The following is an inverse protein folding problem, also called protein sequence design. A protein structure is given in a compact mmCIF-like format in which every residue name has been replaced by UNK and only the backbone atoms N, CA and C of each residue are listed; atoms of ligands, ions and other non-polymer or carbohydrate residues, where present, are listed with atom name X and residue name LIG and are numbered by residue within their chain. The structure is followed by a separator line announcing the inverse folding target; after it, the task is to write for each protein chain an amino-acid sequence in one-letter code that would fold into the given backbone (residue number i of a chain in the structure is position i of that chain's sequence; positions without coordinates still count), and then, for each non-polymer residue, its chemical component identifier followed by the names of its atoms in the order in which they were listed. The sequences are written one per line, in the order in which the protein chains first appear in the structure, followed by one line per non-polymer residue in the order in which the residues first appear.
data_IF_079620977928
#
_entry.id   IF_079620977928
#
_cell.length_a   1.000
_cell.length_b   1.000
_cell.length_c   1.000
_cell.angle_alpha   90.00
_cell.angle_beta   90.00
_cell.angle_gamma   90.00
#
_symmetry.space_group_name_H-M   'P 1'
#
loop_
_entity.id
_entity.type
_entity.pdbx_description
1 polymer ?
#
# COMPACT_ATOMS: atom_id res chain seq x y z
N UNK A 1 18.72 -2.08 1.35
CA UNK A 1 17.26 -1.26 1.18
C UNK A 1 17.37 -0.64 -0.04
N UNK A 2 16.59 -0.83 -0.81
CA UNK A 2 16.34 -0.08 -2.17
C UNK A 2 14.89 0.71 -2.22
N UNK A 3 15.08 1.46 -3.66
CA UNK A 3 13.53 2.33 -3.29
C UNK A 3 12.99 3.31 -2.05
N UNK A 4 14.07 3.68 -1.63
CA UNK A 4 13.80 3.85 -0.27
C UNK A 4 14.41 5.68 -0.59
N UNK A 5 13.46 6.90 -0.52
CA UNK A 5 13.59 8.18 -0.74
C UNK A 5 14.68 8.98 0.49
N UNK A 6 14.92 9.70 0.46
CA UNK A 6 15.94 10.38 1.27
C UNK A 6 15.26 10.26 2.49
N UNK A 7 13.78 10.96 2.72
CA UNK A 7 12.93 10.89 3.99
C UNK A 7 12.69 10.03 4.69
N UNK A 8 12.24 8.13 3.35
CA UNK A 8 12.37 7.07 4.24
C UNK A 8 13.14 6.66 4.90
N UNK A 9 14.81 6.74 4.61
CA UNK A 9 16.21 6.80 5.26
C UNK A 9 15.98 7.33 6.24
N UNK A 10 15.67 7.94 6.77
CA UNK A 10 15.66 9.08 8.37
C UNK A 10 15.03 8.22 9.17
N UNK A 11 13.29 7.70 9.07
CA UNK A 11 12.25 7.31 9.66
C UNK A 11 12.44 5.57 9.46
N UNK A 12 13.06 4.60 8.53
CA UNK A 12 13.19 2.83 8.86
C UNK A 12 13.89 2.64 9.83
N UNK A 13 14.88 3.30 9.84
CA UNK A 13 15.82 2.53 10.87
C UNK A 13 15.41 1.74 11.71
N UNK A 14 14.66 2.14 12.79
CA UNK A 14 13.54 1.87 13.93
C UNK A 14 13.02 0.68 13.70
N UNK A 15 12.26 0.75 12.68
CA UNK A 15 11.73 -0.97 12.52
C UNK A 15 12.21 -1.65 11.77
N UNK A 16 13.75 -1.50 11.45
CA UNK A 16 14.82 -2.81 11.14
C UNK A 16 16.13 -2.81 12.37
N UNK A 17 16.22 -2.18 12.91
CA UNK A 17 16.69 -2.30 14.54
C UNK A 17 16.74 -3.68 14.93
N UNK A 18 17.83 -4.31 14.93
CA UNK A 18 18.03 -5.63 15.03
C UNK A 18 19.47 -5.59 16.11
N UNK A 19 19.62 -6.78 16.61
CA UNK A 19 20.77 -6.85 17.79
C UNK A 19 22.49 -6.81 16.86
N UNK A 20 22.37 -7.20 16.21
CA UNK A 20 23.98 -7.28 15.63
C UNK A 20 23.75 -6.87 13.67
N UNK A 21 22.58 -5.88 13.30
CA UNK A 21 22.77 -5.85 11.99
C UNK A 21 23.14 -4.39 11.49
N UNK A 22 23.43 -4.07 10.09
CA UNK A 22 23.94 -2.85 9.51
C UNK A 22 22.89 -2.70 8.78
N UNK A 23 22.28 -1.37 8.89
CA UNK A 23 21.40 -0.80 7.15
C UNK A 23 21.86 -0.23 5.86
N UNK A 24 22.19 -0.86 5.06
CA UNK A 24 22.65 -0.25 4.11
C UNK A 24 21.28 0.29 3.00
N UNK A 25 21.74 1.53 3.03
CA UNK A 25 20.93 2.10 1.74
C UNK A 25 21.58 2.15 0.23
N UNK A 26 20.61 1.89 -0.87
CA UNK A 26 21.64 1.29 -2.08
C UNK A 26 20.30 2.55 -2.61
N UNK A 27 21.10 3.47 -4.03
CA UNK A 27 20.49 4.14 -4.48
C UNK A 27 20.02 3.78 -5.81
N UNK A 28 20.10 2.37 -6.25
CA UNK A 28 20.08 1.85 -7.31
C UNK A 28 20.75 0.28 -7.36
N UNK A 29 20.50 -0.44 -8.10
CA UNK A 29 20.80 -2.02 -8.20
C UNK A 29 22.18 -1.77 -8.19
N UNK A 30 22.89 -0.89 -9.40
CA UNK A 30 23.89 -0.69 -10.08
C UNK A 30 24.94 -0.66 -8.43
N UNK A 31 24.60 -0.48 -7.50
CA UNK A 31 25.08 0.41 -6.20
C UNK A 31 25.69 -0.77 -5.30
N UNK A 32 25.19 -2.31 -5.95
CA UNK A 32 25.21 -3.50 -5.13
C UNK A 32 27.07 -3.57 -5.43
N UNK A 33 27.58 -3.32 -6.51
CA UNK A 33 29.02 -3.82 -6.67
C UNK A 33 30.13 -3.39 -5.75
N UNK A 34 29.67 -2.25 -5.05
CA UNK A 34 30.35 -1.69 -4.07
C UNK A 34 30.64 -2.32 -3.21
N UNK A 35 29.70 -3.59 -3.06
CA UNK A 35 29.76 -4.47 -1.78
C UNK A 35 29.88 -5.33 -1.59
N UNK A 36 30.48 -6.54 -0.67
CA UNK A 36 30.71 -8.02 -1.04
C UNK A 36 29.39 -8.16 -0.08
N UNK A 37 28.58 -9.34 -0.96
CA UNK A 37 27.62 -9.88 -0.28
C UNK A 37 27.98 -11.15 0.41
N UNK A 38 26.80 -11.35 1.72
CA UNK A 38 27.11 -12.39 2.96
C UNK A 38 25.43 -13.31 2.99
N UNK A 39 26.42 -14.25 3.28
CA UNK A 39 24.91 -15.50 2.81
C UNK A 39 23.84 -15.23 3.74
N UNK A 40 23.66 -14.10 4.58
CA UNK A 40 22.64 -14.27 5.44
C UNK A 40 21.94 -12.40 5.73
N UNK A 41 22.78 -11.41 3.92
CA UNK A 41 22.28 -10.66 3.88
C UNK A 41 20.56 -10.62 3.02
N UNK A 42 20.19 -9.50 3.60
CA UNK A 42 18.16 -9.23 3.45
C UNK A 42 18.06 -8.30 2.60
N UNK A 43 17.60 -8.04 1.70
CA UNK A 43 17.04 -7.31 0.84
C UNK A 43 15.71 -6.51 1.23
N UNK A 44 15.46 -5.34 0.96
CA UNK A 44 14.31 -4.69 1.38
C UNK A 44 13.91 -3.98 0.30
N UNK A 45 12.91 -3.99 -0.66
CA UNK A 45 12.48 -3.04 -1.80
C UNK A 45 11.06 -2.25 -1.25
N UNK A 46 11.11 -0.86 -1.44
CA UNK A 46 10.11 -0.18 -1.00
C UNK A 46 8.78 -0.18 -2.59
N UNK A 47 7.87 -0.46 -1.72
CA UNK A 47 6.59 -1.14 -3.18
C UNK A 47 7.42 -1.52 -4.43
N UNK A 48 6.73 -1.22 -5.77
CA UNK A 48 7.32 -1.21 -6.99
C UNK A 48 8.44 -0.41 -7.50
N UNK A 49 8.90 0.25 -6.49
CA UNK A 49 10.03 1.09 -7.15
C UNK A 49 11.27 0.35 -7.77
N UNK A 50 11.49 -1.02 -7.16
CA UNK A 50 12.72 -1.89 -8.25
C UNK A 50 11.90 -3.22 -8.66
N UNK A 51 12.40 -3.50 -9.50
CA UNK A 51 11.73 -4.37 -10.17
C UNK A 51 12.11 -5.39 -9.21
N UNK A 52 11.77 -6.74 -9.00
CA UNK A 52 12.07 -7.94 -7.68
C UNK A 52 12.85 -8.78 -8.97
N UNK A 53 12.12 -9.34 -9.85
CA UNK A 53 12.77 -10.37 -10.61
C UNK A 53 14.48 -9.71 -11.16
N UNK A 54 14.82 -8.28 -11.58
CA UNK A 54 16.05 -7.73 -11.78
C UNK A 54 16.82 -7.86 -10.63
N UNK A 55 16.19 -7.59 -9.18
CA UNK A 55 16.99 -7.40 -8.58
C UNK A 55 17.41 -8.87 -8.19
N UNK A 56 16.51 -9.66 -7.76
CA UNK A 56 16.64 -11.17 -8.05
C UNK A 56 18.04 -11.92 -9.08
N UNK A 57 17.56 -11.57 -10.32
CA UNK A 57 18.75 -11.95 -11.01
C UNK A 57 19.86 -11.55 -10.92
N UNK A 58 20.24 -10.42 -10.43
CA UNK A 58 21.33 -9.54 -10.04
C UNK A 58 22.32 -10.05 -8.70
N UNK A 59 21.35 -10.38 -7.96
CA UNK A 59 21.72 -10.72 -6.85
C UNK A 59 22.74 -12.23 -7.12
N UNK A 60 22.07 -12.74 -7.62
CA UNK A 60 22.53 -14.41 -8.38
C UNK A 60 23.56 -14.39 -9.28
N UNK A 61 23.58 -13.87 -9.88
CA UNK A 61 24.75 -13.45 -10.93
C UNK A 61 25.81 -12.90 -9.73
N UNK A 62 25.79 -11.90 -9.02
CA UNK A 62 27.08 -11.44 -8.01
C UNK A 62 27.64 -12.10 -7.59
N UNK A 63 26.27 -13.43 -6.44
CA UNK A 63 27.05 -14.41 -5.81
C UNK A 63 27.48 -15.18 -6.29
N UNK A 64 27.61 -16.03 -7.70
CA UNK A 64 27.95 -16.33 -8.45
C UNK A 64 30.30 -15.66 -8.77
N UNK A 65 30.09 -15.14 -8.92
CA UNK A 65 30.89 -13.56 -9.01
C UNK A 65 32.05 -13.33 -8.11
N UNK A 66 31.33 -13.79 -6.95
CA UNK A 66 31.92 -13.65 -5.55
C UNK A 66 32.28 -15.33 -4.93
N UNK A 67 31.74 -16.24 -5.55
CA UNK A 67 31.99 -17.76 -5.36
C UNK A 67 31.39 -18.04 -4.52
N UNK A 68 29.74 -17.49 -3.56
CA UNK A 68 29.34 -17.36 -2.93
C UNK A 68 27.93 -18.97 -3.29
N UNK A 69 28.61 -20.01 -2.88
CA UNK A 69 28.13 -21.20 -3.82
C UNK A 69 26.41 -21.79 -2.78
N UNK A 70 25.92 -21.21 -1.84
CA UNK A 70 24.63 -21.03 -0.92
C UNK A 70 24.18 -20.27 -1.18
N UNK A 71 24.43 -19.35 -1.31
CA UNK A 71 23.87 -17.81 -1.53
C UNK A 71 22.14 -18.18 -2.28
N UNK A 72 21.17 -17.63 -1.10
CA UNK A 72 19.83 -17.65 -1.68
C UNK A 72 19.57 -16.33 -1.74
N UNK A 73 19.06 -15.26 -2.43
CA UNK A 73 18.17 -14.07 -2.06
C UNK A 73 17.17 -14.13 -1.22
N UNK A 74 17.29 -13.61 -0.11
CA UNK A 74 16.39 -13.23 0.95
C UNK A 74 15.77 -11.83 0.18
N UNK A 75 14.82 -11.76 -0.64
CA UNK A 75 14.09 -10.30 -0.84
C UNK A 75 12.81 -9.98 -0.08
N UNK A 76 12.42 -8.77 0.47
CA UNK A 76 11.31 -8.16 1.22
C UNK A 76 10.80 -7.32 0.05
N UNK A 77 9.54 -7.23 0.30
CA UNK A 77 8.54 -5.62 0.19
C UNK A 77 8.04 -5.16 1.13
N UNK A 78 8.07 -3.91 1.13
CA UNK A 78 7.82 -2.91 2.23
C UNK A 78 7.49 -1.92 1.77
N UNK A 79 5.78 -1.82 2.22
CA UNK A 79 5.07 -1.02 2.32
C UNK A 79 4.32 -0.03 3.73
N UNK A 80 3.78 0.57 3.64
CA UNK A 80 3.15 1.23 4.59
C UNK A 80 1.81 0.31 5.04
N UNK A 81 1.84 0.59 6.12
CA UNK A 81 0.60 -0.49 7.49
C UNK A 81 -0.80 -0.19 7.20
N UNK A 82 -1.35 -0.65 7.39
CA UNK A 82 -3.05 -0.56 7.58
C UNK A 82 -3.21 0.98 8.51
N UNK A 83 -2.82 1.00 9.39
CA UNK A 83 -3.03 2.25 10.19
C UNK A 83 -1.77 2.87 10.45
N UNK A 84 -1.65 4.01 9.21
CA UNK A 84 -0.52 4.62 9.42
C UNK A 84 -0.06 5.55 9.93
N UNK A 85 -0.68 6.65 10.22
CA UNK A 85 -0.36 8.00 10.89
C UNK A 85 -1.43 8.33 11.05
N UNK A 86 -1.05 10.15 11.91
CA UNK A 86 -2.64 10.98 11.70
C UNK A 86 -2.31 11.93 10.43
N UNK A 87 -1.29 12.15 10.16
CA UNK A 87 -1.45 13.35 8.94
C UNK A 87 -0.94 12.15 7.43
N UNK A 88 -1.01 12.73 6.21
CA UNK A 88 -0.84 12.12 4.93
C UNK A 88 0.72 11.87 5.16
N UNK A 89 1.17 10.44 4.02
CA UNK A 89 2.49 10.38 3.70
C UNK A 89 2.94 11.02 2.74
N UNK A 90 2.34 11.95 1.69
CA UNK A 90 2.67 13.67 1.62
C UNK A 90 2.85 14.43 2.02
N UNK A 91 3.18 14.55 3.81
CA UNK A 91 3.06 15.82 4.20
C UNK A 91 4.38 15.10 5.03
N UNK A 92 4.95 14.48 4.36
CA UNK A 92 6.43 13.60 5.06
C UNK A 92 5.94 13.37 6.64
N UNK A 93 5.09 12.67 7.48
CA UNK A 93 4.50 12.12 8.12
C UNK A 93 5.06 10.60 8.69
N UNK A 94 5.26 10.28 9.63
CA UNK A 94 5.90 9.11 9.93
C UNK A 94 5.13 8.40 10.06
N UNK A 95 5.63 6.78 9.36
CA UNK A 95 4.36 5.86 9.98
C UNK A 95 4.71 5.12 10.97
N UNK A 96 3.61 4.71 11.84
CA UNK A 96 3.57 3.92 13.19
C UNK A 96 3.82 2.10 12.82
N UNK A 97 3.16 2.15 11.42
CA UNK A 97 3.05 0.83 11.12
C UNK A 97 3.98 1.01 9.77
N UNK A 98 4.03 -0.80 9.37
CA UNK A 98 4.49 -1.08 8.04
C UNK A 98 4.31 -2.61 8.05
N UNK A 99 4.21 -2.80 6.20
CA UNK A 99 3.93 -3.99 6.18
C UNK A 99 5.27 -4.54 5.87
N UNK A 100 5.92 -6.01 5.45
CA UNK A 100 7.11 -6.23 5.41
C UNK A 100 6.59 -8.18 4.71
N UNK A 101 6.92 -8.33 3.47
CA UNK A 101 6.12 -9.40 2.82
C UNK A 101 7.41 -9.94 2.05
N UNK A 102 7.57 -10.88 2.18
CA UNK A 102 8.52 -12.05 1.60
C UNK A 102 7.97 -12.53 0.22
N UNK A 103 6.89 -12.83 0.04
CA UNK A 103 6.18 -13.11 -1.47
C UNK A 103 5.81 -12.42 -2.11
N UNK A 104 4.92 -11.45 -1.92
CA UNK A 104 4.36 -10.44 -2.61
C UNK A 104 3.75 -9.53 -2.28
N UNK A 105 3.52 -8.54 -3.17
CA UNK A 105 2.76 -7.20 -2.53
C UNK A 105 1.26 -7.71 -2.28
N UNK A 106 0.43 -7.53 -1.19
CA UNK A 106 -1.13 -7.36 -0.52
C UNK A 106 -1.64 -7.18 -1.52
N UNK A 107 -1.32 -5.88 -2.73
CA UNK A 107 -2.40 -4.88 -3.84
C UNK A 107 -1.84 -5.73 -4.78
N UNK A 108 -1.25 -6.77 -5.09
CA UNK A 108 -0.80 -7.61 -6.39
C UNK A 108 -1.50 -8.76 -6.95
N UNK A 109 -3.00 -8.46 -6.75
CA UNK A 109 -3.82 -9.94 -7.19
C UNK A 109 -3.11 -11.17 -8.11
N UNK A 110 -2.01 -10.60 -8.73
CA UNK A 110 -1.20 -11.55 -10.27
C UNK A 110 -0.34 -12.29 -9.54
N UNK A 111 -0.06 -12.20 -7.91
CA UNK A 111 0.96 -12.83 -7.08
C UNK A 111 0.45 -13.10 -5.74
N UNK A 112 1.08 -14.40 -5.22
CA UNK A 112 0.59 -14.61 -4.55
C UNK A 112 1.38 -13.49 -3.01
N UNK A 113 0.49 -13.30 -2.21
CA UNK A 113 1.62 -12.48 -0.97
C UNK A 113 1.56 -13.63 0.21
N UNK A 114 2.09 -13.09 1.60
CA UNK A 114 2.51 -13.43 2.44
C UNK A 114 0.61 -13.44 3.30
N UNK A 115 0.30 -12.09 3.46
CA UNK A 115 -0.95 -11.84 3.70
C UNK A 115 -2.17 -12.96 3.10
N UNK A 116 -2.10 -13.49 1.96
CA UNK A 116 -3.07 -14.11 1.30
C UNK A 116 -2.88 -15.68 2.08
N UNK A 117 -2.01 -15.60 2.21
CA UNK A 117 -1.16 -17.65 1.95
C UNK A 117 -1.29 -17.51 4.01
N UNK A 118 -1.87 -16.35 4.92
CA UNK A 118 -2.27 -16.57 6.29
C UNK A 118 -3.34 -16.63 6.11
N UNK A 119 -4.36 -16.16 5.37
CA UNK A 119 -6.06 -16.08 5.37
C UNK A 119 -6.38 -17.22 4.87
N UNK A 120 -5.70 -17.94 3.98
CA UNK A 120 -6.18 -19.70 3.52
C UNK A 120 -5.68 -20.64 4.37
N UNK A 121 -4.30 -20.32 5.47
CA UNK A 121 -4.00 -21.25 6.00
C UNK A 121 -3.58 -21.65 7.53
N UNK A 122 -3.36 -20.31 8.11
CA UNK A 122 -3.53 -20.13 9.24
C UNK A 122 -4.88 -20.47 10.09
N UNK A 123 -4.59 -21.28 11.55
CA UNK A 123 -5.86 -21.38 12.08
C UNK A 123 -5.17 -20.59 13.03
N UNK A 124 -6.41 -19.69 13.40
CA UNK A 124 -6.45 -18.72 14.64
C UNK A 124 -7.11 -19.08 15.88
N UNK A 125 -6.00 -18.86 16.56
CA UNK A 125 -6.74 -19.35 18.14
C UNK A 125 -7.83 -18.64 18.68
N UNK A 126 -8.55 -19.04 19.62
CA UNK A 126 -9.07 -18.13 20.43
C UNK A 126 -8.42 -16.12 21.09
N UNK A 127 -7.07 -16.38 21.71
CA UNK A 127 -6.50 -15.66 21.93
C UNK A 127 -6.01 -14.51 20.75
N UNK A 128 -6.06 -14.84 19.24
CA UNK A 128 -5.53 -14.27 18.49
C UNK A 128 -7.25 -13.19 17.91
N UNK A 129 -8.56 -14.10 17.69
CA UNK A 129 -9.33 -13.70 17.78
C UNK A 129 -10.31 -12.98 18.69
N UNK A 130 -9.86 -12.98 20.30
CA UNK A 130 -10.60 -11.87 20.39
C UNK A 130 -9.61 -10.68 20.34
N UNK A 131 -8.35 -11.07 20.72
CA UNK A 131 -7.75 -9.15 20.03
C UNK A 131 -8.14 -8.57 18.62
N UNK A 132 -8.97 -9.55 17.85
CA UNK A 132 -9.08 -8.81 16.81
C UNK A 132 -10.36 -8.34 16.57
N UNK A 133 -11.14 -8.76 17.97
CA UNK A 133 -12.75 -8.25 17.79
C UNK A 133 -12.05 -7.33 18.84
N UNK A 134 -11.66 -7.20 19.54
CA UNK A 134 -10.91 -5.76 20.09
C UNK A 134 -10.36 -4.46 19.89
N UNK A 135 -9.74 -4.81 19.00
CA UNK A 135 -8.96 -4.16 17.62
C UNK A 135 -10.19 -3.45 16.66
N UNK A 136 -10.97 -4.13 16.47
CA UNK A 136 -11.77 -3.82 15.52
C UNK A 136 -13.06 -2.83 16.09
N UNK A 137 -13.16 -3.15 17.58
CA UNK A 137 -14.29 -2.24 18.18
C UNK A 137 -13.06 -1.23 18.58
N UNK A 138 -12.29 -1.18 18.75
CA UNK A 138 -11.24 0.54 19.23
C UNK A 138 -11.34 1.18 18.04
N UNK A 139 -11.20 0.64 16.59
CA UNK A 139 -11.05 0.92 15.23
C UNK A 139 -12.14 1.95 14.93
N UNK A 140 -13.15 1.07 15.01
CA UNK A 140 -15.07 1.49 14.93
C UNK A 140 -15.84 2.97 16.11
N UNK A 141 -15.51 2.94 17.26
CA UNK A 141 -15.58 3.49 18.61
C UNK A 141 -14.46 4.69 18.18
N UNK A 142 -13.42 4.62 17.81
CA UNK A 142 -12.68 6.39 17.80
C UNK A 142 -12.53 6.23 15.90
N UNK A 143 -13.26 5.67 15.20
CA UNK A 143 -13.13 5.91 13.54
C UNK A 143 -11.51 5.59 12.77
N UNK A 144 -11.34 5.02 13.96
CA UNK A 144 -9.63 5.26 12.99
C UNK A 144 -9.52 4.91 11.86
N UNK A 145 -8.77 5.34 10.93
CA UNK A 145 -8.50 4.86 9.21
C UNK A 145 -7.30 4.67 9.16
N UNK A 146 -6.42 4.76 7.95
CA UNK A 146 -5.59 5.00 7.42
C UNK A 146 -4.48 6.25 8.50
N UNK A 147 -5.06 7.28 7.85
CA UNK A 147 -4.79 9.05 7.96
C UNK A 147 -5.89 8.89 9.01
N UNK A 148 -5.88 10.04 10.14
CA UNK A 148 -6.60 10.05 11.44
C UNK A 148 -6.39 11.78 11.63
N UNK A 149 -5.79 12.44 10.32
CA UNK A 149 -6.35 13.98 10.80
C UNK A 149 -7.26 14.48 10.07
N UNK A 150 -8.18 13.87 9.49
CA UNK A 150 -9.19 14.68 9.09
C UNK A 150 -10.43 14.56 10.15
N UNK A 151 -11.22 15.70 10.32
CA UNK A 151 -12.88 15.89 10.89
C UNK A 151 -13.74 15.39 10.42
N UNK A 152 -14.13 14.13 11.15
CA UNK A 152 -15.58 13.87 11.11
C UNK A 152 -16.56 14.78 10.75
N UNK A 153 -17.26 14.29 9.79
CA UNK A 153 -18.33 15.45 9.24
C UNK A 153 -19.57 14.71 9.07
N UNK A 154 -20.97 15.21 9.31
CA UNK A 154 -21.98 14.60 9.11
C UNK A 154 -22.16 15.51 7.96
N UNK A 155 -22.62 14.39 6.64
CA UNK A 155 -22.78 14.53 5.13
C UNK A 155 -24.37 14.74 5.01
N UNK A 156 -24.43 15.73 4.28
CA UNK A 156 -25.92 15.59 3.90
C UNK A 156 -26.41 15.32 2.81
N UNK A 157 -27.23 14.32 2.73
CA UNK A 157 -27.38 13.89 1.76
C UNK A 157 -28.79 13.66 0.95
N UNK A 158 -29.09 14.27 0.10
CA UNK A 158 -29.89 14.85 -0.84
C UNK A 158 -31.10 13.45 -1.32
N UNK A 159 -30.76 12.17 -0.71
CA UNK A 159 -31.76 11.13 -1.16
C UNK A 159 -32.90 10.97 -0.68
N UNK A 160 -34.05 10.48 -2.32
CA UNK A 160 -35.16 10.46 -1.49
C UNK A 160 -35.27 9.03 -0.85
N UNK A 161 -36.36 9.31 -0.23
CA UNK A 161 -36.90 8.12 0.28
C UNK A 161 -36.90 6.87 -0.01
N UNK A 162 -36.02 5.95 0.60
CA UNK A 162 -35.98 4.72 0.00
C UNK A 162 -34.84 4.42 -1.47
N UNK A 163 -34.51 5.60 -1.49
CA UNK A 163 -33.28 5.53 -2.56
C UNK A 163 -31.98 4.64 -2.26
N UNK A 164 -31.65 3.61 -3.17
CA UNK A 164 -30.20 3.48 -2.39
C UNK A 164 -28.78 4.12 -2.68
N UNK A 165 -28.13 4.70 -1.95
CA UNK A 165 -27.11 5.23 -1.83
C UNK A 165 -25.88 4.70 -2.19
N UNK A 166 -25.02 5.06 -2.72
CA UNK A 166 -23.97 4.48 -3.18
C UNK A 166 -22.33 5.54 -3.06
N UNK A 167 -21.55 4.99 -2.38
CA UNK A 167 -20.09 5.29 -2.00
C UNK A 167 -18.85 5.29 -2.85
N UNK A 168 -18.60 5.75 -3.86
CA UNK A 168 -16.95 5.51 -4.81
C UNK A 168 -16.16 6.66 -4.32
N UNK A 169 -15.61 5.46 -3.36
CA UNK A 169 -13.92 5.94 -3.08
C UNK A 169 -13.18 5.93 -3.93
N UNK A 170 -12.83 7.27 -4.17
CA UNK A 170 -11.58 7.14 -5.78
C UNK A 170 -10.68 7.09 -5.36
N UNK A 171 -9.88 6.52 -5.83
CA UNK A 171 -7.93 6.19 -5.79
C UNK A 171 -7.75 7.48 -6.75
N UNK A 172 -5.92 7.17 -6.19
CA UNK A 172 -5.21 7.92 -7.42
C UNK A 172 -4.64 7.16 -8.21
N UNK A 173 -4.68 7.35 -9.22
CA UNK A 173 -4.36 6.95 -10.93
C UNK A 173 -3.13 5.83 -10.96
N UNK A 174 -2.01 6.64 -10.64
CA UNK A 174 -0.98 6.21 -10.55
C UNK A 174 -0.44 5.27 -9.46
N UNK A 175 -1.87 5.33 -8.58
CA UNK A 175 -1.22 3.97 -7.38
C UNK A 175 -0.69 2.73 -7.72
N UNK A 176 0.30 2.03 -7.07
CA UNK A 176 0.68 1.24 -7.26
C UNK A 176 -0.87 -0.16 -7.06
N UNK A 177 -1.72 -0.05 -6.35
CA UNK A 177 -2.47 -0.85 -6.20
C UNK A 177 -3.86 -0.51 -7.20
N UNK A 178 -4.01 0.55 -7.85
CA UNK A 178 -4.74 0.97 -8.99
C UNK A 178 -3.58 0.29 -10.50
N UNK A 179 -1.92 0.40 -10.59
CA UNK A 179 -1.63 -0.32 -11.79
C UNK A 179 -1.36 -2.20 -11.35
N UNK A 180 -2.12 -2.40 -10.33
CA UNK A 180 -1.77 -4.08 -10.60
C UNK A 180 -2.86 -4.73 -10.04
N UNK A 181 -3.52 -3.85 -9.65
CA UNK A 181 -5.11 -4.53 -9.28
C UNK A 181 -6.72 -4.17 -9.76
N UNK A 182 -6.56 -2.99 -10.08
CA UNK A 182 -7.15 -1.81 -10.79
C UNK A 182 -7.59 -2.55 -12.15
N UNK A 183 -7.21 -3.63 -12.77
CA UNK A 183 -7.97 -4.00 -13.98
C UNK A 183 -7.83 -3.31 -15.07
N UNK A 184 -7.15 -2.46 -15.30
CA UNK A 184 -7.31 -0.96 -16.19
C UNK A 184 -7.90 -0.26 -16.10
N UNK A 185 -8.89 -0.53 -14.85
CA UNK A 185 -10.14 0.64 -15.11
C UNK A 185 -9.79 1.78 -14.20
N UNK A 186 -9.97 2.89 -15.39
CA UNK A 186 -10.01 4.43 -14.91
C UNK A 186 -10.94 4.84 -13.87
N UNK A 187 -10.60 5.72 -12.61
CA UNK A 187 -11.95 5.81 -11.98
C UNK A 187 -13.09 6.37 -12.64
N UNK A 188 -12.76 7.42 -13.76
CA UNK A 188 -13.89 7.76 -14.97
C UNK A 188 -14.54 6.46 -15.09
N UNK A 189 -13.94 5.30 -15.30
CA UNK A 189 -14.67 4.33 -16.30
C UNK A 189 -15.30 3.52 -15.45
N UNK A 190 -15.00 3.17 -13.69
CA UNK A 190 -15.39 3.18 -12.74
C UNK A 190 -16.80 4.21 -12.74
N UNK A 191 -17.30 5.00 -12.93
CA UNK A 191 -18.02 6.24 -12.54
C UNK A 191 -19.32 5.80 -13.24
N UNK A 192 -19.11 5.57 -14.59
CA UNK A 192 -19.68 4.72 -15.74
C UNK A 192 -20.51 3.60 -15.84
N UNK A 193 -19.57 2.81 -15.29
CA UNK A 193 -19.76 1.67 -14.93
C UNK A 193 -21.26 1.02 -13.86
N UNK A 194 -20.85 2.05 -12.75
CA UNK A 194 -21.75 2.00 -11.45
C UNK A 194 -23.00 2.70 -11.79
N UNK A 195 -22.81 4.06 -12.30
CA UNK A 195 -24.39 4.92 -12.57
C UNK A 195 -24.62 3.91 -13.59
N UNK A 196 -24.52 3.26 -14.54
CA UNK A 196 -25.12 2.63 -15.93
C UNK A 196 -26.04 1.48 -14.79
N UNK A 197 -25.20 0.78 -14.05
CA UNK A 197 -25.77 -0.09 -13.43
C UNK A 197 -26.88 0.43 -12.20
N UNK A 198 -26.75 1.05 -12.10
CA UNK A 198 -27.49 1.74 -10.84
C UNK A 198 -28.19 3.20 -11.16
N UNK A 199 -28.75 3.17 -12.12
CA UNK A 199 -29.79 4.41 -12.59
C UNK A 199 -30.21 5.28 -11.77
N UNK A 200 -31.19 4.44 -10.79
CA UNK A 200 -31.79 5.38 -9.62
C UNK A 200 -31.47 5.79 -8.50
N UNK A 201 -29.61 5.03 -8.36
CA UNK A 201 -28.95 5.60 -7.04
C UNK A 201 -28.92 6.67 -7.14
N UNK A 202 -28.53 7.25 -6.02
CA UNK A 202 -27.67 8.38 -5.28
C UNK A 202 -25.99 8.38 -4.98
N UNK A 203 -25.44 8.83 -6.00
CA UNK A 203 -23.99 8.52 -5.86
C UNK A 203 -23.16 9.20 -5.97
N UNK A 204 -22.53 9.10 -4.63
CA UNK A 204 -21.79 10.03 -3.71
C UNK A 204 -20.29 9.56 -4.71
N UNK A 205 -19.49 10.81 -4.96
CA UNK A 205 -18.21 10.86 -5.47
C UNK A 205 -17.12 11.13 -4.19
N UNK A 206 -16.17 10.33 -3.55
CA UNK A 206 -15.38 10.78 -2.52
C UNK A 206 -13.99 11.41 -3.38
N UNK A 207 -13.64 12.34 -3.87
CA UNK A 207 -12.07 12.08 -4.21
C UNK A 207 -11.05 11.58 -3.12
N UNK A 208 -9.55 11.13 -3.78
CA UNK A 208 -8.41 10.63 -2.73
C UNK A 208 -8.24 12.03 -2.02
N UNK A 209 -7.47 12.07 -1.05
CA UNK A 209 -6.92 13.38 -0.26
C UNK A 209 -5.82 13.89 -0.92
N UNK A 210 -4.79 13.25 -1.29
CA UNK A 210 -3.79 13.05 -2.02
C UNK A 210 -4.05 13.92 -3.66
N UNK A 211 -4.81 13.61 -4.25
CA UNK A 211 -5.53 14.53 -5.72
C UNK A 211 -6.09 15.60 -5.49
N UNK A 212 -6.95 15.98 -4.13
CA UNK A 212 -7.51 17.04 -4.07
C UNK A 212 -6.38 18.13 -3.53
N UNK A 213 -5.45 17.70 -2.81
CA UNK A 213 -3.80 18.61 -2.56
C UNK A 213 -3.01 18.83 -3.72
N UNK A 214 -3.69 18.00 -4.88
CA UNK A 214 -2.75 18.37 -6.41
C UNK A 214 -1.07 17.67 -5.76
N UNK A 215 -1.10 16.85 -5.22
CA UNK A 215 -0.05 15.59 -4.90
C UNK A 215 0.33 14.62 -5.88
N UNK A 216 -1.00 14.15 -6.43
CA UNK A 216 -0.90 12.69 -6.84
C UNK A 216 -1.98 13.00 -8.21
N UNK A 217 -1.69 12.21 -9.18
CA UNK A 217 -2.97 12.44 -10.35
C UNK A 217 -3.94 11.22 -9.80
N UNK A 218 -5.36 11.90 -10.71
CA UNK A 218 -6.31 11.38 -10.00
C UNK A 218 -7.70 12.50 -10.86
N UNK A 219 -8.81 11.64 -10.73
CA UNK A 219 -10.07 12.18 -11.03
C UNK A 219 -10.42 13.37 -10.31
N UNK A 220 -10.89 14.62 -10.50
CA UNK A 220 -11.18 16.20 -9.97
C UNK A 220 -12.04 16.98 -10.80
N UNK A 221 -12.29 17.07 -11.90
CA UNK A 221 -13.17 17.61 -12.54
C UNK A 221 -14.19 17.48 -11.99
N UNK A 222 -15.21 17.80 -11.62
CA UNK A 222 -16.35 18.50 -10.92
C UNK A 222 -17.22 18.43 -11.56
N UNK A 223 -17.30 19.03 -12.81
CA UNK A 223 -18.12 19.01 -14.02
C UNK A 223 -18.17 17.61 -14.51
N UNK A 224 -17.50 16.69 -14.91
CA UNK A 224 -17.03 15.52 -15.62
C UNK A 224 -17.59 14.41 -14.55
N UNK A 225 -17.07 14.64 -12.70
CA UNK A 225 -17.78 13.86 -12.04
C UNK A 225 -19.18 13.71 -11.36
N UNK A 226 -19.84 15.15 -11.71
CA UNK A 226 -21.02 15.71 -11.72
C UNK A 226 -22.64 15.15 -13.11
N UNK A 227 -21.77 14.41 -14.10
CA UNK A 227 -22.56 13.80 -15.11
C UNK A 227 -22.55 12.83 -14.35
N UNK A 228 -22.26 11.76 -13.61
CA UNK A 228 -22.24 10.11 -13.27
C UNK A 228 -23.01 10.07 -11.57
N UNK A 229 -22.56 11.26 -10.34
CA UNK A 229 -22.49 11.13 -9.52
C UNK A 229 -23.67 12.75 -9.01
N UNK A 230 -23.96 12.24 -7.94
CA UNK A 230 -24.87 13.07 -7.12
C UNK A 230 -24.51 14.05 -5.79
#
# INVERSE_FOLDING_TARGET
MLGFTLWKRYFIKPFFKAKNNEIIFLNSIKSLLRYKLKEDDKFFIWGKRIDYNTLKSTLIKKAQDENLLHFTPKISLVEDGFIRSISLGSDLTRPFSLIVDDKGLYIDPNKPSKLEELLQNEIFDENILNRAKNIIKILLENRFSKYNGLKHEDLKINAKIGQKIILIPAQVEDDASMILGGFGLSTLDLLKEVRAKNQDAYIIFKPHPDVLSGNRVGLKDETLILKFCD
#
